data_IF_054874737439
#
_entry.id   IF_054874737439
#
_cell.length_a   1.000
_cell.length_b   1.000
_cell.length_c   1.000
_cell.angle_alpha   90.00
_cell.angle_beta   90.00
_cell.angle_gamma   90.00
#
_symmetry.space_group_name_H-M   'P 1'
#
loop_
_entity.id
_entity.type
_entity.pdbx_description
1 polymer ?
#
# COMPACT_ATOMS: atom_id res chain seq x y z
N UNK A 1 -18.72 9.10 -4.43
CA UNK A 1 -19.30 7.15 -4.19
C UNK A 1 -18.15 6.48 -3.78
N UNK A 2 -18.46 5.47 -2.45
CA UNK A 2 -17.27 4.56 -2.52
C UNK A 2 -17.97 3.52 -2.36
N UNK A 3 -16.89 2.60 -3.36
CA UNK A 3 -17.49 1.41 -3.76
C UNK A 3 -17.14 0.02 -2.60
N UNK A 4 -18.01 -0.70 -1.74
CA UNK A 4 -17.94 -1.09 -0.98
C UNK A 4 -18.25 -3.11 -1.01
N UNK A 5 -17.71 -3.45 -1.21
CA UNK A 5 -18.36 -5.31 -1.53
C UNK A 5 -17.61 -5.90 -0.53
N UNK A 6 -18.97 -6.47 -0.35
CA UNK A 6 -18.92 -8.20 0.99
C UNK A 6 -19.08 -9.05 0.81
N UNK A 7 -18.02 -9.98 0.32
CA UNK A 7 -18.53 -11.28 0.16
C UNK A 7 -19.17 -12.10 1.30
N UNK A 8 -19.84 -12.54 1.44
CA UNK A 8 -20.83 -13.90 2.50
C UNK A 8 -20.45 -13.80 3.82
N UNK A 9 -21.01 -13.38 4.56
CA UNK A 9 -21.18 -13.06 5.64
C UNK A 9 -22.14 -11.95 6.58
N UNK A 10 -23.30 -12.35 6.89
CA UNK A 10 -23.60 -11.11 8.32
C UNK A 10 -23.10 -10.18 9.13
N UNK A 11 -21.94 -11.05 9.43
CA UNK A 11 -21.03 -10.90 11.39
C UNK A 11 -20.71 -9.72 10.27
N UNK A 12 -19.95 -9.60 8.92
CA UNK A 12 -19.46 -8.26 8.52
C UNK A 12 -19.77 -6.95 8.49
N UNK A 13 -21.37 -6.91 8.19
CA UNK A 13 -22.06 -5.96 7.82
C UNK A 13 -22.01 -4.84 8.86
N UNK A 14 -22.04 -5.12 10.55
CA UNK A 14 -20.78 -3.39 11.02
C UNK A 14 -19.46 -3.02 10.79
N UNK A 15 -18.80 -4.40 10.54
CA UNK A 15 -17.22 -3.68 10.07
C UNK A 15 -17.23 -2.74 8.43
N UNK A 16 -18.13 -3.36 7.89
CA UNK A 16 -18.77 -2.88 6.61
C UNK A 16 -18.93 -0.87 6.57
N UNK A 17 -20.02 -0.73 7.48
CA UNK A 17 -20.25 0.11 7.50
C UNK A 17 -19.35 1.24 8.27
N UNK A 18 -18.88 0.47 9.17
CA UNK A 18 -17.75 1.44 10.19
C UNK A 18 -16.59 2.02 9.17
N UNK A 19 -16.23 0.48 8.29
CA UNK A 19 -14.72 0.98 7.27
C UNK A 19 -15.74 2.16 6.36
N UNK A 20 -16.93 1.95 5.80
CA UNK A 20 -17.62 3.08 4.95
C UNK A 20 -17.84 4.47 5.49
N UNK A 21 -17.80 4.45 6.73
CA UNK A 21 -18.10 5.79 7.62
C UNK A 21 -16.79 6.43 7.43
N UNK A 22 -15.98 5.74 8.43
CA UNK A 22 -14.00 6.24 8.55
C UNK A 22 -13.72 6.12 7.22
N UNK A 23 -14.08 5.57 6.10
CA UNK A 23 -13.08 6.02 4.41
C UNK A 23 -13.62 7.08 3.91
N UNK A 24 -15.29 7.26 4.48
CA UNK A 24 -15.98 8.68 3.82
C UNK A 24 -15.62 10.16 4.83
N UNK A 25 -15.36 10.15 6.24
CA UNK A 25 -14.46 11.32 7.03
C UNK A 25 -12.50 11.17 6.85
N UNK A 26 -12.21 10.11 5.85
CA UNK A 26 -10.92 10.64 5.86
C UNK A 26 -10.42 10.78 4.44
N UNK A 27 -11.41 10.92 3.43
CA UNK A 27 -11.06 10.91 2.05
C UNK A 27 -10.46 12.35 1.29
N UNK A 28 -11.02 13.60 2.67
CA UNK A 28 -11.24 15.18 1.79
C UNK A 28 -9.66 15.28 2.62
N UNK A 29 -9.25 14.42 3.54
CA UNK A 29 -8.00 14.76 4.28
C UNK A 29 -6.88 14.19 3.72
N UNK A 30 -7.19 12.79 3.03
CA UNK A 30 -6.03 12.18 2.41
C UNK A 30 -5.34 12.84 1.36
N UNK A 31 -6.69 13.71 0.36
CA UNK A 31 -6.48 14.24 -0.86
C UNK A 31 -6.21 15.94 -0.45
N UNK A 32 -6.55 16.66 0.90
CA UNK A 32 -5.67 17.68 1.53
C UNK A 32 -4.46 17.18 1.86
N UNK A 33 -3.91 16.21 2.43
CA UNK A 33 -2.49 16.05 2.30
C UNK A 33 -1.93 15.73 1.73
N UNK A 34 -2.17 15.01 1.12
CA UNK A 34 -1.32 13.81 -0.09
C UNK A 34 -1.60 15.14 -1.39
N UNK A 35 -1.79 16.18 -1.78
CA UNK A 35 -2.35 16.97 -2.52
C UNK A 35 -2.60 15.99 -4.19
N UNK A 36 -2.95 14.97 -3.79
CA UNK A 36 -3.20 13.33 -5.02
C UNK A 36 -5.10 13.54 -5.12
N UNK A 37 -5.37 13.52 -6.04
CA UNK A 37 -6.98 13.11 -6.43
C UNK A 37 -7.23 11.58 -5.67
N UNK A 38 -8.27 11.70 -5.27
CA UNK A 38 -9.08 10.30 -4.78
C UNK A 38 -10.69 10.27 -5.16
N UNK A 39 -11.28 9.77 -6.20
CA UNK A 39 -12.35 10.12 -6.40
C UNK A 39 -13.21 9.39 -6.28
N UNK A 40 -12.93 8.05 -6.34
CA UNK A 40 -13.65 6.85 -6.19
C UNK A 40 -12.88 5.47 -5.26
N UNK A 41 -12.26 5.82 -3.82
CA UNK A 41 -11.95 4.55 -3.44
C UNK A 41 -12.59 3.44 -3.06
N UNK A 42 -11.74 2.39 -3.29
CA UNK A 42 -12.78 1.26 -3.35
C UNK A 42 -11.78 0.17 -2.35
N UNK A 43 -13.19 -0.44 -1.55
CA UNK A 43 -12.80 -1.52 -0.50
C UNK A 43 -13.20 -2.78 -0.29
N UNK A 44 -12.63 -3.53 -0.39
CA UNK A 44 -13.52 -4.46 -0.33
C UNK A 44 -13.23 -6.07 0.55
N UNK A 45 -14.29 -6.15 1.23
CA UNK A 45 -14.31 -7.16 2.70
C UNK A 45 -14.34 -8.56 1.91
N UNK A 46 -12.90 -9.05 1.84
CA UNK A 46 -13.43 -11.18 1.13
C UNK A 46 -12.42 -11.77 2.17
N UNK A 47 -12.86 -13.18 2.41
CA UNK A 47 -12.28 -13.88 3.17
C UNK A 47 -10.78 -14.39 2.61
N UNK A 48 -10.29 -15.18 2.99
CA UNK A 48 -8.72 -15.53 2.65
C UNK A 48 -8.45 -16.31 1.15
N UNK A 49 -9.65 -17.00 0.32
CA UNK A 49 -9.83 -17.77 -0.66
C UNK A 49 -9.98 -16.32 -1.84
N UNK A 50 -11.05 -15.55 -1.48
CA UNK A 50 -11.40 -14.28 -2.03
C UNK A 50 -9.88 -13.49 -2.21
N UNK A 51 -9.49 -12.83 -1.00
CA UNK A 51 -8.00 -12.34 -1.28
C UNK A 51 -6.79 -12.86 -2.09
N UNK A 52 -6.88 -14.24 -1.73
CA UNK A 52 -5.60 -15.23 -2.43
C UNK A 52 -5.90 -15.14 -4.17
N UNK A 53 -6.96 -15.16 -4.71
CA UNK A 53 -7.61 -15.62 -5.87
C UNK A 53 -7.60 -14.03 -6.36
N UNK A 54 -8.14 -12.88 -6.14
CA UNK A 54 -8.06 -11.39 -6.15
C UNK A 54 -6.30 -10.94 -6.77
N UNK A 55 -4.98 -11.88 -5.40
CA UNK A 55 -4.01 -11.05 -5.63
C UNK A 55 -3.04 -12.18 -7.12
N UNK A 56 -3.34 -13.67 -6.74
CA UNK A 56 -3.24 -14.00 -7.95
C UNK A 56 -3.67 -13.51 -9.75
N UNK A 57 -4.53 -12.73 -9.64
CA UNK A 57 -5.28 -12.39 -10.55
C UNK A 57 -4.40 -11.22 -10.95
N UNK A 58 -4.48 -10.44 -9.81
CA UNK A 58 -3.42 -9.26 -10.20
C UNK A 58 -2.29 -9.19 -10.39
N UNK A 59 -1.40 -10.15 -9.94
CA UNK A 59 -0.14 -11.00 -10.09
C UNK A 59 0.00 -11.11 -11.48
N UNK A 60 -0.91 -11.79 -12.20
CA UNK A 60 -1.15 -12.35 -13.33
C UNK A 60 -1.05 -10.97 -14.79
N UNK A 61 -1.65 -10.25 -14.37
CA UNK A 61 -2.08 -9.28 -15.22
C UNK A 61 -0.78 -8.12 -14.85
N UNK A 62 -0.28 -7.77 -14.30
CA UNK A 62 1.18 -7.16 -13.87
C UNK A 62 2.01 -8.14 -14.93
N UNK A 63 2.60 -9.30 -14.50
CA UNK A 63 3.09 -10.12 -15.41
C UNK A 63 3.00 -10.05 -16.97
N UNK A 64 1.85 -9.78 -17.25
CA UNK A 64 1.26 -10.12 -18.81
C UNK A 64 1.51 -8.06 -19.43
N UNK A 65 1.26 -7.27 -18.39
CA UNK A 65 1.91 -6.45 -18.18
C UNK A 65 3.38 -6.04 -18.64
N UNK A 66 4.05 -6.37 -17.64
CA UNK A 66 5.61 -6.20 -17.42
C UNK A 66 6.36 -7.13 -18.83
N UNK A 67 6.16 -7.90 -19.11
CA UNK A 67 5.97 -9.06 -20.21
C UNK A 67 5.20 -8.64 -21.67
N UNK A 68 5.04 -7.47 -22.00
CA UNK A 68 4.17 -7.25 -23.22
C UNK A 68 5.40 -6.93 -24.22
N UNK A 69 5.61 -7.66 -25.00
CA UNK A 69 6.69 -7.10 -26.53
C UNK A 69 8.35 -7.68 -25.82
N UNK A 70 8.01 -8.67 -24.91
CA UNK A 70 9.16 -8.89 -24.30
C UNK A 70 9.69 -10.44 -24.94
N UNK A 71 10.85 -10.68 -25.72
CA UNK A 71 11.19 -12.08 -25.89
C UNK A 71 11.62 -12.77 -24.67
N UNK A 72 10.91 -13.81 -24.36
CA UNK A 72 10.74 -14.89 -22.89
C UNK A 72 11.39 -15.84 -23.06
N UNK A 73 12.92 -16.16 -22.76
CA UNK A 73 13.52 -17.90 -23.08
C UNK A 73 12.64 -18.49 -22.09
N UNK A 74 12.59 -19.60 -22.46
CA UNK A 74 11.26 -20.85 -21.93
C UNK A 74 11.68 -20.73 -20.50
N UNK A 75 12.82 -20.51 -20.02
CA UNK A 75 13.54 -20.51 -18.36
C UNK A 75 12.88 -19.30 -17.97
N UNK A 76 12.81 -18.26 -18.65
CA UNK A 76 12.13 -16.50 -18.11
C UNK A 76 10.59 -16.87 -18.02
N UNK A 77 9.96 -18.08 -18.92
CA UNK A 77 8.18 -18.35 -18.90
C UNK A 77 8.53 -19.11 -17.94
N UNK A 78 9.05 -20.22 -17.49
CA UNK A 78 8.65 -21.28 -16.21
C UNK A 78 9.01 -20.18 -14.79
N UNK A 79 9.68 -19.42 -14.76
CA UNK A 79 9.90 -18.24 -13.75
C UNK A 79 8.60 -18.05 -14.01
N UNK A 80 7.98 -16.96 -14.80
CA UNK A 80 6.88 -16.08 -14.70
C UNK A 80 5.26 -17.49 -14.00
N UNK A 81 5.42 -18.26 -15.06
CA UNK A 81 4.62 -19.45 -14.15
C UNK A 81 4.34 -19.69 -12.73
N UNK A 82 5.72 -20.12 -11.94
CA UNK A 82 6.05 -20.03 -10.56
C UNK A 82 5.45 -18.88 -9.82
N UNK A 83 5.82 -17.71 -10.43
CA UNK A 83 5.58 -16.58 -9.86
C UNK A 83 4.16 -16.59 -9.48
N UNK A 84 3.13 -16.41 -10.37
CA UNK A 84 1.62 -16.77 -10.53
C UNK A 84 1.35 -17.65 -9.54
N UNK A 85 1.90 -19.14 -9.14
CA UNK A 85 1.38 -19.89 -8.53
C UNK A 85 1.76 -19.63 -7.04
N UNK A 86 3.25 -19.24 -6.70
CA UNK A 86 3.50 -18.54 -5.46
C UNK A 86 2.60 -17.84 -4.78
N UNK A 87 2.03 -16.32 -5.60
CA UNK A 87 1.39 -15.28 -5.56
C UNK A 87 0.23 -16.06 -4.51
N UNK A 88 -0.77 -17.45 -4.72
CA UNK A 88 -1.56 -17.86 -3.75
C UNK A 88 -0.95 -18.25 -2.56
N UNK A 89 0.09 -19.01 -2.53
CA UNK A 89 0.39 -19.61 -1.51
C UNK A 89 1.44 -18.16 -0.58
N UNK A 90 1.31 -17.56 -1.11
CA UNK A 90 2.04 -16.22 -0.30
C UNK A 90 1.26 -15.53 0.67
N UNK A 91 -0.15 -15.36 -0.05
CA UNK A 91 -1.80 -14.80 0.52
C UNK A 91 -2.04 -15.81 1.85
N UNK A 92 -2.08 -17.25 1.50
CA UNK A 92 -2.42 -18.18 2.29
C UNK A 92 -1.39 -18.40 3.97
N UNK A 93 0.04 -18.44 3.15
CA UNK A 93 0.93 -18.94 4.05
C UNK A 93 1.52 -17.55 4.82
N UNK A 94 1.87 -16.63 4.01
CA UNK A 94 3.02 -15.68 4.25
C UNK A 94 2.03 -14.52 5.83
N UNK A 95 0.92 -14.91 6.14
CA UNK A 95 -0.10 -13.77 6.62
C UNK A 95 -0.18 -12.52 6.01
N UNK A 96 0.24 -12.19 4.75
CA UNK A 96 -0.50 -11.73 3.58
C UNK A 96 -2.20 -11.39 4.33
N UNK A 97 -3.08 -12.09 4.42
CA UNK A 97 -4.12 -12.03 5.38
C UNK A 97 -4.17 -11.29 6.87
N UNK A 98 -3.09 -11.13 7.08
CA UNK A 98 -2.73 -10.02 8.45
C UNK A 98 -2.53 -8.51 7.56
N UNK A 99 -2.43 -8.43 6.91
CA UNK A 99 -2.80 -6.85 6.06
C UNK A 99 -3.58 -6.48 5.12
N UNK A 100 -4.03 -5.37 5.21
CA UNK A 100 -4.92 -4.78 3.74
C UNK A 100 -3.93 -5.25 2.42
N UNK A 101 -4.20 -5.22 1.38
CA UNK A 101 -3.63 -5.70 0.14
C UNK A 101 -4.09 -5.37 -0.60
N UNK A 102 -3.54 -3.94 -1.53
CA UNK A 102 -3.63 -3.24 -2.61
C UNK A 102 -3.53 -3.88 -3.65
N UNK A 103 -4.46 -4.14 -4.41
CA UNK A 103 -4.68 -4.86 -6.49
C UNK A 103 -5.20 -3.74 -7.02
N UNK A 104 -4.42 -3.83 -8.12
CA UNK A 104 -5.39 -3.56 -9.17
C UNK A 104 -6.72 -3.99 -9.83
N UNK A 105 -7.54 -3.26 -9.70
CA UNK A 105 -8.91 -4.34 -10.92
C UNK A 105 -8.71 -4.49 -12.43
N UNK A 106 -9.51 -5.42 -13.34
CA UNK A 106 -9.58 -5.53 -14.33
C UNK A 106 -9.47 -4.26 -15.31
N UNK A 107 -9.73 -3.20 -14.77
CA UNK A 107 -9.61 -2.19 -15.86
C UNK A 107 -8.62 -1.24 -15.08
N UNK A 108 -7.41 -1.30 -14.02
CA UNK A 108 -6.30 -1.20 -13.69
C UNK A 108 -7.00 0.52 -12.92
N UNK A 109 -8.07 0.05 -12.02
CA UNK A 109 -8.51 0.77 -10.94
C UNK A 109 -7.74 0.24 -9.61
N UNK A 110 -7.37 1.02 -8.81
CA UNK A 110 -7.11 0.21 -7.04
C UNK A 110 -7.93 -0.25 -6.60
N UNK A 111 -8.00 -1.32 -6.06
CA UNK A 111 -8.75 -1.82 -4.86
C UNK A 111 -8.24 -2.40 -3.50
N UNK A 112 -8.70 -2.12 -2.36
CA UNK A 112 -7.68 -2.47 -1.23
C UNK A 112 -8.77 -3.55 -0.85
N UNK A 113 -8.09 -4.94 -0.70
CA UNK A 113 -9.17 -6.10 -0.04
C UNK A 113 -8.11 -5.99 1.27
N UNK A 114 -9.47 -6.34 2.27
CA UNK A 114 -9.55 -6.17 3.86
C UNK A 114 -9.97 -7.68 3.74
N UNK A 115 -9.28 -8.59 4.62
CA UNK A 115 -9.59 -9.86 5.38
C UNK A 115 -10.12 -9.71 7.12
N UNK A 116 -11.08 -9.49 7.22
CA UNK A 116 -12.31 -8.91 8.59
C UNK A 116 -11.49 -9.96 9.70
N UNK A 117 -11.37 -11.59 9.25
CA UNK A 117 -10.65 -12.39 10.41
C UNK A 117 -9.28 -11.37 10.92
N UNK A 118 -8.57 -11.42 9.93
CA UNK A 118 -7.36 -10.90 10.19
C UNK A 118 -7.07 -9.27 10.84
N UNK A 119 -8.53 -8.58 10.54
CA UNK A 119 -8.26 -7.23 11.41
C UNK A 119 -8.76 -7.96 12.99
N UNK A 120 -9.62 -8.92 13.33
CA UNK A 120 -9.72 -9.62 14.74
C UNK A 120 -8.17 -10.34 14.60
N UNK A 121 -7.82 -10.84 14.35
CA UNK A 121 -6.70 -11.17 14.79
C UNK A 121 -5.92 -10.29 15.71
N UNK A 122 -5.67 -9.10 14.96
CA UNK A 122 -4.94 -7.97 15.69
C UNK A 122 -5.75 -6.90 16.25
N UNK A 123 -6.54 -6.78 16.47
CA UNK A 123 -7.37 -5.98 17.73
C UNK A 123 -7.81 -4.66 16.84
N UNK A 124 -8.03 -5.00 15.47
CA UNK A 124 -7.93 -3.92 14.63
C UNK A 124 -9.36 -3.13 14.87
N UNK A 125 -10.51 -3.93 15.05
CA UNK A 125 -11.63 -3.64 14.86
C UNK A 125 -12.41 -3.26 16.18
N UNK A 126 -11.12 -3.36 16.80
CA UNK A 126 -12.03 -2.71 18.60
C UNK A 126 -10.79 -1.46 19.00
N UNK A 127 -10.26 -1.35 18.24
CA UNK A 127 -9.15 0.04 18.15
C UNK A 127 -9.36 1.49 17.30
N UNK A 128 -9.95 2.17 17.33
CA UNK A 128 -10.53 3.05 15.87
C UNK A 128 -9.71 3.59 15.26
N UNK A 129 -8.76 4.08 16.30
CA UNK A 129 -7.55 4.74 15.89
C UNK A 129 -6.33 4.31 14.80
N UNK A 130 -6.78 2.69 15.46
CA UNK A 130 -5.47 1.97 14.11
C UNK A 130 -6.42 1.30 13.07
N UNK A 131 -8.01 1.19 13.23
CA UNK A 131 -8.46 1.36 11.70
C UNK A 131 -8.34 1.87 10.93
N UNK A 132 -8.54 3.23 11.71
CA UNK A 132 -8.21 4.72 10.71
C UNK A 132 -6.96 5.06 10.54
N UNK A 133 -6.03 4.71 11.23
CA UNK A 133 -4.13 4.63 10.46
C UNK A 133 -4.29 3.71 9.21
N UNK A 134 -5.24 2.13 9.37
CA UNK A 134 -4.87 1.25 8.42
C UNK A 134 -5.82 1.70 6.72
N UNK A 135 -6.48 2.31 7.03
CA UNK A 135 -7.55 2.70 6.11
C UNK A 135 -7.21 4.12 5.20
N UNK A 136 -6.52 4.71 6.09
CA UNK A 136 -5.90 5.90 5.68
C UNK A 136 -4.35 5.97 4.59
N UNK A 137 -4.14 5.01 4.85
CA UNK A 137 -2.77 4.51 4.91
C UNK A 137 -3.39 3.57 3.52
N UNK A 138 -4.22 3.00 3.62
CA UNK A 138 -4.73 2.72 2.11
C UNK A 138 -5.20 3.40 1.22
N UNK A 139 -5.34 3.91 1.47
CA UNK A 139 -6.42 5.62 1.10
C UNK A 139 -5.08 6.35 -0.07
N UNK A 140 -4.18 6.88 0.94
CA UNK A 140 -2.78 7.54 0.28
C UNK A 140 -2.25 6.45 -0.64
N UNK A 141 -2.16 5.03 -0.67
CA UNK A 141 -1.61 3.88 -1.37
C UNK A 141 -2.55 4.48 -2.87
N UNK A 142 -4.10 4.37 -2.96
CA UNK A 142 -4.90 4.19 -4.05
C UNK A 142 -4.06 5.87 -4.72
N UNK A 143 -4.57 6.52 -4.20
CA UNK A 143 -4.19 8.05 -4.75
C UNK A 143 -2.76 7.96 -5.46
N UNK A 144 -1.67 7.23 -4.95
CA UNK A 144 -0.68 7.30 -5.51
C UNK A 144 -0.52 6.31 -6.60
N UNK A 145 -1.34 5.10 -6.80
CA UNK A 145 -1.64 4.19 -7.95
C UNK A 145 -2.31 5.38 -8.91
N UNK A 146 -3.39 6.09 -8.56
CA UNK A 146 -4.54 7.18 -9.82
C UNK A 146 -2.97 8.18 -10.68
N UNK A 147 -2.55 8.58 -9.66
CA UNK A 147 -2.04 9.53 -9.58
C UNK A 147 -0.42 9.20 -10.71
N UNK A 148 -0.23 8.16 -10.31
CA UNK A 148 0.99 7.31 -11.20
C UNK A 148 0.30 6.73 -12.38
N UNK A 149 -0.73 6.74 -12.72
CA UNK A 149 -1.45 5.81 -14.09
C UNK A 149 -1.07 4.42 -13.84
N UNK A 150 -0.79 3.75 -12.75
CA UNK A 150 -0.22 2.23 -12.51
C UNK A 150 1.12 2.48 -12.84
N UNK A 151 1.92 3.54 -13.47
CA UNK A 151 2.89 2.74 -14.19
C UNK A 151 4.15 3.18 -13.28
N UNK A 152 4.13 4.19 -12.02
CA UNK A 152 5.33 3.80 -10.72
C UNK A 152 4.75 3.05 -10.03
N UNK A 153 3.70 3.08 -9.50
CA UNK A 153 3.18 2.31 -8.28
C UNK A 153 1.44 1.38 -9.04
N UNK A 154 1.81 0.16 -8.80
CA UNK A 154 2.98 -1.17 -8.03
C UNK A 154 3.97 -0.81 -8.93
N UNK A 155 5.01 -1.26 -8.58
CA UNK A 155 6.38 -1.29 -8.85
C UNK A 155 6.10 -2.53 -10.02
N UNK A 156 7.04 -2.44 -11.25
CA UNK A 156 7.48 -3.66 -12.13
C UNK A 156 7.56 -5.21 -10.86
N UNK A 157 6.85 -5.91 -11.74
CA UNK A 157 6.65 -7.62 -11.08
C UNK A 157 7.74 -8.60 -12.22
N UNK A 158 8.15 -7.48 -13.28
CA UNK A 158 9.16 -8.30 -14.10
C UNK A 158 10.19 -7.43 -14.60
N UNK A 159 11.60 -7.50 -15.11
CA UNK A 159 12.68 -8.48 -14.31
C UNK A 159 12.45 -8.60 -12.57
N UNK A 160 12.52 -9.84 -12.03
CA UNK A 160 12.29 -9.67 -10.46
C UNK A 160 14.10 -9.22 -10.17
N UNK A 161 13.67 -8.45 -8.97
CA UNK A 161 15.33 -8.24 -8.45
C UNK A 161 15.58 -8.63 -6.96
N UNK A 162 16.27 -9.82 -6.94
CA UNK A 162 16.65 -10.22 -5.91
C UNK A 162 16.92 -9.04 -4.53
N UNK A 163 16.68 -9.64 -3.63
CA UNK A 163 17.12 -9.41 -2.28
C UNK A 163 16.55 -8.12 -1.66
N UNK A 164 16.54 -6.92 -2.36
CA UNK A 164 15.94 -5.74 -1.65
C UNK A 164 14.93 -5.56 -2.52
N UNK A 165 14.05 -4.90 -1.36
CA UNK A 165 12.50 -4.03 -1.39
C UNK A 165 12.94 -3.23 -2.92
N UNK A 166 11.89 -2.88 -3.40
CA UNK A 166 12.01 -2.07 -4.40
C UNK A 166 12.22 -0.81 -3.80
N UNK A 167 12.58 0.49 -4.20
CA UNK A 167 12.63 1.89 -4.02
C UNK A 167 11.13 2.71 -3.72
N UNK A 168 10.47 1.97 -4.94
CA UNK A 168 9.00 3.15 -4.86
C UNK A 168 8.20 1.83 -3.76
N UNK A 169 8.44 0.62 -3.31
CA UNK A 169 7.54 0.26 -2.27
C UNK A 169 8.20 0.85 -1.30
N UNK A 170 9.21 1.03 -1.22
CA UNK A 170 9.50 1.68 0.33
C UNK A 170 9.06 3.49 0.00
N UNK A 171 9.18 4.39 -0.59
CA UNK A 171 8.72 5.41 -0.94
C UNK A 171 6.95 5.48 -0.41
N UNK A 172 6.35 4.53 -1.60
CA UNK A 172 4.68 4.97 -1.20
C UNK A 172 4.42 4.37 0.17
N UNK A 173 5.01 2.94 0.87
CA UNK A 173 4.63 2.78 2.29
C UNK A 173 5.31 3.91 3.07
N UNK A 174 6.24 4.84 2.83
CA UNK A 174 6.56 6.10 3.40
C UNK A 174 5.42 7.07 3.42
N UNK A 175 5.07 7.35 1.86
CA UNK A 175 4.35 8.56 2.02
C UNK A 175 2.84 8.08 2.85
N UNK A 176 2.74 6.77 2.52
CA UNK A 176 1.65 6.43 3.01
C UNK A 176 1.52 6.92 5.03
N UNK A 177 2.47 5.90 5.20
CA UNK A 177 2.43 6.70 6.98
C UNK A 177 2.55 7.56 7.26
N UNK A 178 3.74 8.96 6.28
CA UNK A 178 3.51 10.19 6.43
C UNK A 178 1.81 10.66 6.52
N UNK A 179 1.01 10.57 5.33
CA UNK A 179 -0.05 10.86 5.21
C UNK A 179 -1.02 10.69 6.57
N UNK A 180 -0.88 9.24 6.96
CA UNK A 180 -1.78 8.63 8.22
C UNK A 180 -0.80 9.33 10.06
N UNK A 181 0.22 9.66 9.47
CA UNK A 181 0.27 10.48 10.68
C UNK A 181 -0.25 11.69 11.16
N UNK A 182 -0.59 12.23 10.05
CA UNK A 182 -1.15 14.11 9.81
C UNK A 182 -2.97 13.47 10.28
N UNK A 183 -3.23 12.59 8.96
CA UNK A 183 -5.19 12.64 8.96
C UNK A 183 -5.20 11.99 10.25
N UNK A 184 -4.67 10.78 10.62
CA UNK A 184 -5.46 10.19 11.96
C UNK A 184 -5.61 11.15 13.41
N UNK A 185 -4.80 12.03 13.49
CA UNK A 185 -4.89 12.40 14.06
C UNK A 185 -5.81 13.90 14.32
N UNK A 186 -6.18 14.20 13.08
CA UNK A 186 -7.04 15.44 12.39
C UNK A 186 -8.80 14.30 12.78
N UNK A 187 -8.15 13.05 12.53
CA UNK A 187 -9.83 12.05 12.48
C UNK A 187 -10.18 12.19 13.84
N UNK A 188 -9.28 11.52 14.58
CA UNK A 188 -9.61 10.95 16.20
C UNK A 188 -8.63 11.89 17.45
N UNK A 189 -8.13 12.85 17.39
CA UNK A 189 -7.68 13.68 18.17
C UNK A 189 -6.45 13.12 18.65
N UNK A 190 -6.16 11.53 18.05
CA UNK A 190 -4.97 11.11 18.85
C UNK A 190 -3.51 11.09 18.37
N UNK A 191 -2.42 11.80 18.35
CA UNK A 191 -1.37 12.39 18.25
C UNK A 191 -0.66 10.98 17.78
N UNK A 192 -0.53 9.71 18.01
CA UNK A 192 -0.43 8.64 17.12
C UNK A 192 -1.17 7.27 18.15
N UNK A 193 -1.88 6.37 17.24
CA UNK A 193 -2.27 5.19 18.25
C UNK A 193 -1.06 4.74 18.56
N UNK A 194 -0.41 4.60 19.89
CA UNK A 194 0.72 3.63 20.05
C UNK A 194 1.16 2.66 19.60
N UNK A 195 2.00 2.48 18.98
CA UNK A 195 2.17 1.06 18.41
C UNK A 195 2.63 -0.16 19.46
N UNK A 196 1.16 -1.27 19.79
CA UNK A 196 1.62 -1.90 20.33
C UNK A 196 3.03 -2.91 20.65
N UNK A 197 3.32 -2.62 20.81
CA UNK A 197 4.61 -3.59 21.17
C UNK A 197 3.99 -5.27 20.81
N UNK A 198 4.94 -5.88 19.37
CA UNK A 198 4.27 -7.20 19.72
C UNK A 198 3.95 -7.71 20.93
N UNK A 199 3.31 -8.45 21.42
CA UNK A 199 3.04 -9.14 22.55
C UNK A 199 4.42 -10.13 22.53
N UNK A 200 5.02 -10.29 23.26
CA UNK A 200 6.86 -10.92 23.09
C UNK A 200 6.20 -12.83 23.10
N UNK A 201 4.89 -12.98 22.49
CA UNK A 201 4.95 -14.49 22.20
C UNK A 201 3.78 -14.87 21.36
N UNK A 202 4.14 -15.75 20.55
CA UNK A 202 3.19 -16.31 19.33
C UNK A 202 3.45 -15.46 18.41
N UNK A 203 4.84 -15.25 17.65
CA UNK A 203 4.39 -15.04 15.95
C UNK A 203 6.05 -14.73 15.79
N UNK A 204 7.68 -15.77 16.01
CA UNK A 204 7.98 -15.17 14.96
C UNK A 204 8.20 -15.57 14.13
N UNK A 205 7.20 -14.85 13.23
CA UNK A 205 7.21 -14.75 11.49
C UNK A 205 7.65 -13.64 11.07
N UNK A 206 9.50 -13.94 10.69
CA UNK A 206 10.03 -13.51 9.57
C UNK A 206 9.44 -11.99 8.82
N UNK A 207 8.65 -11.28 9.23
CA UNK A 207 8.62 -10.25 8.24
C UNK A 207 8.35 -8.62 9.27
N UNK A 208 8.25 -8.88 10.21
CA UNK A 208 7.63 -7.64 11.96
C UNK A 208 8.29 -6.47 11.63
N UNK A 209 10.04 -6.83 12.27
CA UNK A 209 10.91 -5.91 12.38
C UNK A 209 11.39 -4.97 11.65
N UNK A 210 11.98 -5.49 10.48
CA UNK A 210 12.32 -4.26 9.46
C UNK A 210 12.08 -3.55 8.79
N UNK A 211 10.18 -4.22 8.60
CA UNK A 211 9.28 -3.58 7.17
C UNK A 211 8.76 -2.32 7.97
N UNK A 212 8.87 -1.96 9.48
CA UNK A 212 8.38 -1.10 10.11
C UNK A 212 9.66 0.13 10.37
N UNK A 213 10.83 -0.56 10.50
CA UNK A 213 11.99 0.72 10.46
C UNK A 213 12.29 1.62 8.94
N UNK A 214 12.46 0.69 7.81
CA UNK A 214 12.25 1.51 6.90
C UNK A 214 11.14 2.29 6.27
N UNK A 215 9.90 1.88 6.58
CA UNK A 215 8.77 2.58 6.42
C UNK A 215 8.82 4.03 7.25
N UNK A 216 9.11 3.85 8.60
CA UNK A 216 9.24 5.13 9.09
C UNK A 216 10.69 6.22 8.63
N UNK A 217 11.64 5.40 8.09
CA UNK A 217 12.84 6.03 7.36
C UNK A 217 12.01 6.75 6.49
N UNK A 218 11.54 5.78 5.49
CA UNK A 218 10.35 6.51 3.89
C UNK A 218 9.84 7.95 4.36
N UNK A 219 9.39 7.51 5.46
CA UNK A 219 8.41 9.22 6.01
C UNK A 219 9.01 10.11 6.49
N UNK A 220 10.22 9.35 7.16
CA UNK A 220 11.09 10.64 7.14
C UNK A 220 11.54 11.74 6.48
N UNK A 221 11.90 10.84 5.28
CA UNK A 221 12.36 11.02 3.99
C UNK A 221 10.94 12.04 3.43
N UNK A 222 10.28 11.62 3.63
CA UNK A 222 8.79 12.48 2.63
C UNK A 222 8.29 13.47 3.45
N UNK A 223 8.83 13.68 4.56
CA UNK A 223 8.62 14.62 5.23
C UNK A 223 9.93 16.20 4.59
N UNK A 224 11.15 15.42 4.88
CA UNK A 224 12.23 16.05 4.74
C UNK A 224 12.21 16.61 3.09
N UNK A 225 11.64 15.83 2.33
CA UNK A 225 11.40 16.36 0.40
C UNK A 225 10.14 17.64 0.71
N UNK A 226 9.14 17.15 1.38
CA UNK A 226 7.86 17.60 1.49
C UNK A 226 7.99 19.35 2.08
N UNK A 227 8.93 19.48 3.39
CA UNK A 227 8.93 20.89 3.80
C UNK A 227 10.26 21.46 2.92
N UNK A 228 10.94 20.82 1.84
CA UNK A 228 11.80 21.55 1.43
C UNK A 228 12.07 21.92 0.26
N UNK A 229 11.01 21.63 -0.60
CA UNK A 229 10.65 21.40 -2.18
C UNK A 229 8.64 21.56 -2.03
N UNK A 230 8.51 21.69 -1.26
CA UNK A 230 6.96 21.85 -1.00
C UNK A 230 6.18 20.53 -2.02
N UNK A 231 4.54 20.32 -1.52
CA UNK A 231 4.08 19.08 -1.97
C UNK A 231 3.81 18.45 -3.39
N UNK A 232 4.09 19.81 -4.41
CA UNK A 232 3.89 19.52 -5.87
C UNK A 232 5.14 18.96 -5.85
N UNK A 233 5.60 19.84 -5.99
CA UNK A 233 7.57 19.32 -6.37
C UNK A 233 7.71 17.72 -5.56
N UNK A 234 7.29 17.51 -4.93
CA UNK A 234 6.98 15.90 -4.20
C UNK A 234 5.94 14.64 -5.04
N UNK A 235 5.21 15.52 -5.41
CA UNK A 235 4.43 14.74 -6.00
C UNK A 235 4.55 14.49 -7.70
N UNK A 236 5.43 15.18 -8.06
CA UNK A 236 6.36 14.51 -9.53
C UNK A 236 6.68 13.37 -9.46
N UNK A 237 7.01 12.81 -8.32
CA UNK A 237 7.72 11.45 -8.06
C UNK A 237 6.75 10.17 -8.83
N UNK A 238 5.12 10.57 -8.51
CA UNK A 238 4.40 9.89 -9.14
C UNK A 238 4.32 9.46 -10.90
N UNK A 239 4.60 10.98 -11.30
CA UNK A 239 4.50 11.18 -12.87
C UNK A 239 6.13 10.54 -13.63
N UNK A 240 6.49 10.78 -12.87
CA UNK A 240 7.81 10.54 -13.59
C UNK A 240 9.23 9.05 -12.76
N UNK A 241 9.17 7.91 -13.42
CA UNK A 241 9.57 7.03 -13.04
C UNK A 241 11.17 7.50 -12.19
N UNK A 242 11.66 8.52 -13.14
CA UNK A 242 13.12 8.71 -12.96
C UNK A 242 13.00 9.67 -11.60
N UNK A 243 12.30 10.44 -10.90
CA UNK A 243 12.50 10.81 -9.88
C UNK A 243 12.21 9.87 -8.49
N UNK A 244 12.29 8.83 -8.60
CA UNK A 244 12.04 7.91 -7.52
C UNK A 244 13.46 7.75 -7.04
N UNK A 245 13.53 7.86 -5.14
CA UNK A 245 14.33 7.62 -5.11
C UNK A 245 15.36 6.22 -4.88
N UNK A 246 16.59 6.25 -5.09
CA UNK A 246 17.70 5.38 -5.30
C UNK A 246 17.67 4.61 -3.67
N UNK A 247 18.03 3.60 -3.95
CA UNK A 247 18.36 2.75 -2.15
C UNK A 247 19.57 3.68 -1.57
N UNK A 248 20.43 4.33 -1.99
CA UNK A 248 21.61 5.04 -1.65
C UNK A 248 20.75 6.80 -1.28
N UNK A 249 20.06 6.92 -2.26
CA UNK A 249 19.38 8.23 -1.74
C UNK A 249 18.26 8.20 0.01
N UNK A 250 17.92 6.84 0.02
CA UNK A 250 17.47 6.52 0.93
C UNK A 250 18.19 6.77 2.28
N UNK A 251 19.34 6.56 2.06
CA UNK A 251 20.34 6.86 3.17
C UNK A 251 21.14 8.00 3.56
N UNK A 252 20.88 8.51 2.18
CA UNK A 252 21.54 10.33 2.04
C UNK A 252 20.15 11.21 1.27
N UNK A 253 19.19 11.75 2.30
CA UNK A 253 18.08 12.00 1.69
C UNK A 253 18.42 13.62 0.64
N UNK A 254 19.18 14.26 1.56
CA UNK A 254 19.82 15.43 0.35
C UNK A 254 20.08 15.48 -1.16
N UNK A 255 19.81 14.50 -1.34
CA UNK A 255 20.72 13.95 -2.63
C UNK A 255 19.46 13.59 -3.53
N UNK A 256 18.91 13.12 -2.83
CA UNK A 256 17.42 13.16 -3.50
C UNK A 256 16.72 14.23 -3.69
N UNK A 257 16.13 15.48 -2.53
CA UNK A 257 16.15 16.31 -2.30
C UNK A 257 16.48 17.75 -3.64
N UNK A 258 17.98 17.55 -3.83
CA UNK A 258 18.57 18.64 -4.51
C UNK A 258 17.98 17.82 -5.98
N UNK A 259 17.90 17.03 -6.31
CA UNK A 259 17.19 16.19 -7.91
C UNK A 259 15.94 16.87 -7.77
N UNK A 260 15.04 16.81 -6.91
CA UNK A 260 13.31 17.08 -7.67
C UNK A 260 13.17 18.08 -7.78
N UNK A 261 12.43 18.46 -8.90
CA UNK A 261 11.72 19.80 -9.58
C UNK A 261 11.60 20.85 -8.48
N UNK A 262 11.87 22.17 -8.91
CA UNK A 262 11.12 23.07 -8.29
C UNK A 262 9.83 23.64 -8.94
N UNK A 263 9.01 23.44 -8.38
CA UNK A 263 7.78 23.88 -9.40
C UNK A 263 6.93 24.95 -8.26
#
# INVERSE_FOLDING_TARGET
>A
MIDMYVQHEPCYAQLAEHVEVLVREAVPWVEKVTGLPLPRPRFELVDIDGCATAYRSFIRRQLEHDTAGVDLSGWDQTRIAAQQQAAEVVVRRAGLARKPVLVATSIGQPSTLIVPEALGLQKLCETPGLLCDLLVRSLAQQAQVIAGSGRVVPPPQWPKIPGASHPVVQLSRGHAQWTSSRVVREITGIDRPARRRPARRIVRSVLAPVTGRRTARASALVDQAVRARGLASFNAVWHTAGLVPTHAEFRHPSRWIVRMPTL
#
